data_IF_473559450464
#
_entry.id   IF_473559450464
#
_cell.length_a   1.000
_cell.length_b   1.000
_cell.length_c   1.000
_cell.angle_alpha   90.00
_cell.angle_beta   90.00
_cell.angle_gamma   90.00
#
_symmetry.space_group_name_H-M   'P 1'
#
loop_
_entity.id
_entity.type
_entity.pdbx_description
1 polymer ?
#
# COMPACT_ATOMS: atom_id res chain seq x y z
N UNK A 1 12.24 -11.97 -15.56
CA UNK A 1 11.61 -13.20 -15.22
C UNK A 1 10.95 -13.80 -15.66
N UNK A 2 10.28 -15.05 -15.74
CA UNK A 2 9.07 -15.49 -16.28
C UNK A 2 7.83 -15.56 -15.23
N UNK A 3 6.76 -15.46 -15.71
CA UNK A 3 5.37 -15.35 -15.04
C UNK A 3 5.80 -16.05 -13.54
N UNK A 4 5.89 -17.62 -13.89
CA UNK A 4 6.15 -18.86 -12.44
C UNK A 4 6.79 -18.53 -11.52
N UNK A 5 7.97 -17.47 -11.62
CA UNK A 5 8.75 -17.17 -10.59
C UNK A 5 7.99 -16.09 -9.29
N UNK A 6 6.87 -15.26 -10.27
CA UNK A 6 5.90 -14.72 -8.77
C UNK A 6 4.72 -15.48 -8.16
N UNK A 7 4.41 -16.57 -8.82
CA UNK A 7 4.02 -17.83 -8.28
C UNK A 7 4.52 -18.63 -7.18
N UNK A 8 5.68 -18.67 -7.65
CA UNK A 8 6.65 -19.55 -6.69
C UNK A 8 6.90 -18.65 -5.49
N UNK A 9 6.97 -16.82 -6.00
CA UNK A 9 7.48 -16.26 -4.35
C UNK A 9 5.90 -15.93 -4.37
N UNK A 10 4.69 -16.18 -4.63
CA UNK A 10 3.47 -15.78 -3.86
C UNK A 10 3.28 -16.52 -2.94
N UNK A 11 3.59 -18.11 -3.19
CA UNK A 11 3.55 -19.19 -1.71
C UNK A 11 4.71 -19.27 -0.98
N UNK A 12 5.84 -18.74 -0.97
CA UNK A 12 7.26 -19.25 -0.17
C UNK A 12 7.96 -17.88 0.02
N UNK A 13 7.57 -16.56 -0.22
CA UNK A 13 8.63 -15.69 -0.41
C UNK A 13 7.54 -14.97 0.93
N UNK A 14 8.11 -13.88 1.73
CA UNK A 14 7.55 -13.02 2.57
C UNK A 14 7.58 -11.56 1.55
N UNK A 15 8.22 -11.16 0.76
CA UNK A 15 8.19 -10.50 -0.51
C UNK A 15 8.77 -10.53 -1.31
N UNK A 16 8.53 -9.60 -2.41
CA UNK A 16 9.14 -10.00 -3.69
C UNK A 16 9.79 -8.45 -4.27
N UNK A 17 10.98 -8.52 -4.39
CA UNK A 17 11.50 -7.05 -5.34
C UNK A 17 10.73 -6.95 -6.62
N UNK A 18 11.16 -5.32 -7.43
CA UNK A 18 10.88 -4.83 -8.48
C UNK A 18 9.65 -5.11 -8.75
N UNK A 19 8.72 -6.50 -8.82
CA UNK A 19 7.34 -7.05 -9.10
C UNK A 19 7.07 -6.19 -10.76
N UNK A 20 7.93 -6.04 -11.61
CA UNK A 20 7.18 -5.03 -12.81
C UNK A 20 6.23 -6.26 -13.80
N UNK A 21 6.43 -7.54 -13.42
CA UNK A 21 5.65 -8.38 -14.22
C UNK A 21 4.27 -8.64 -13.84
N UNK A 22 4.15 -8.25 -12.33
CA UNK A 22 3.07 -8.37 -11.47
C UNK A 22 1.98 -7.85 -12.91
N UNK A 23 2.18 -6.61 -13.56
CA UNK A 23 0.99 -5.93 -14.49
C UNK A 23 0.89 -6.71 -15.25
N UNK A 24 1.49 -7.87 -15.87
CA UNK A 24 0.92 -9.41 -16.73
C UNK A 24 -0.56 -9.80 -16.71
N UNK A 25 -0.46 -10.13 -14.87
CA UNK A 25 -1.12 -11.27 -14.68
C UNK A 25 -2.21 -10.41 -13.55
N UNK A 26 -3.31 -10.10 -13.87
CA UNK A 26 -4.14 -9.39 -12.95
C UNK A 26 -4.62 -10.41 -11.93
N UNK A 27 -5.01 -11.62 -12.00
CA UNK A 27 -5.50 -12.71 -11.20
C UNK A 27 -3.72 -12.56 -9.73
N UNK A 28 -3.10 -12.87 -10.34
CA UNK A 28 -2.29 -12.53 -9.46
C UNK A 28 -1.51 -11.43 -8.60
N UNK A 29 -1.50 -10.22 -9.57
CA UNK A 29 -1.59 -8.91 -8.82
C UNK A 29 -2.64 -8.66 -7.34
N UNK A 30 -3.85 -9.25 -7.71
CA UNK A 30 -5.18 -9.37 -6.59
C UNK A 30 -4.97 -10.39 -5.62
N UNK A 31 -4.23 -11.90 -5.67
CA UNK A 31 -3.67 -12.26 -4.65
C UNK A 31 -2.53 -11.51 -4.00
N UNK A 32 -1.67 -10.99 -4.68
CA UNK A 32 -0.38 -9.99 -4.09
C UNK A 32 -1.30 -8.91 -3.22
N UNK A 33 -2.10 -8.23 -3.66
CA UNK A 33 -3.21 -7.51 -2.75
C UNK A 33 -4.35 -8.15 -1.38
N UNK A 34 -4.75 -8.86 -2.00
CA UNK A 34 -5.60 -9.53 -0.85
C UNK A 34 -4.49 -10.29 0.15
N UNK A 35 -3.53 -11.00 -0.31
CA UNK A 35 -2.42 -11.49 1.25
C UNK A 35 -1.19 -10.25 1.79
N UNK A 36 -1.62 -9.36 1.27
CA UNK A 36 -0.28 -7.87 1.58
C UNK A 36 0.70 -7.91 1.69
N UNK A 37 1.11 -8.70 0.08
CA UNK A 37 2.78 -9.27 0.12
C UNK A 37 3.40 -8.20 -0.43
N UNK A 38 4.80 -7.89 0.11
CA UNK A 38 5.23 -6.75 0.22
C UNK A 38 6.26 -6.59 -0.94
N UNK A 39 6.10 -5.62 -1.86
CA UNK A 39 6.75 -5.72 -3.10
C UNK A 39 7.85 -4.05 -3.14
N UNK A 40 9.04 -4.24 -3.09
CA UNK A 40 9.89 -3.29 -3.10
C UNK A 40 10.32 -3.29 -4.47
N UNK A 41 10.02 -1.86 -4.71
CA UNK A 41 10.29 -0.85 -6.22
C UNK A 41 11.47 -0.27 -6.45
N UNK A 42 11.95 -0.69 -7.49
CA UNK A 42 12.92 0.55 -7.71
C UNK A 42 12.63 1.52 -9.13
N UNK A 43 11.76 2.51 -9.08
CA UNK A 43 11.69 3.15 -10.36
C UNK A 43 12.80 3.79 -11.41
N UNK A 44 13.67 4.33 -10.81
CA UNK A 44 15.03 4.67 -10.85
C UNK A 44 15.60 3.37 -11.53
N UNK A 45 16.03 2.64 -11.29
CA UNK A 45 16.82 1.50 -11.75
C UNK A 45 16.27 1.12 -13.18
N UNK A 46 14.70 0.85 -12.89
CA UNK A 46 13.61 0.02 -13.92
C UNK A 46 13.59 0.95 -15.00
N UNK A 47 14.09 2.36 -15.12
CA UNK A 47 13.69 3.14 -16.04
C UNK A 47 14.90 2.84 -16.56
N UNK A 48 16.11 3.09 -15.85
CA UNK A 48 17.65 2.37 -16.84
C UNK A 48 17.68 1.27 -17.76
N UNK A 49 16.93 0.42 -16.95
CA UNK A 49 17.42 -0.60 -17.76
C UNK A 49 16.10 -1.79 -18.44
N UNK A 50 15.00 -1.14 -17.84
CA UNK A 50 13.57 -2.33 -18.22
C UNK A 50 12.49 -1.53 -19.22
N UNK A 51 12.57 -0.64 -18.76
CA UNK A 51 10.78 0.22 -18.62
C UNK A 51 10.88 1.49 -18.17
N UNK A 52 11.14 2.73 -19.31
CA UNK A 52 10.45 4.09 -18.65
C UNK A 52 9.47 4.25 -17.68
N UNK A 53 10.31 5.30 -16.65
CA UNK A 53 9.61 5.70 -15.69
C UNK A 53 8.21 6.15 -15.77
N UNK A 54 7.53 6.32 -17.00
CA UNK A 54 6.02 6.32 -17.24
C UNK A 54 5.68 5.08 -17.00
N UNK A 55 5.78 4.59 -17.54
CA UNK A 55 5.32 3.37 -17.55
C UNK A 55 5.48 2.33 -16.74
N UNK A 56 6.10 2.63 -15.81
CA UNK A 56 6.46 1.82 -14.34
C UNK A 56 4.93 1.68 -14.01
N UNK A 57 4.39 -0.21 -13.52
CA UNK A 57 3.27 -0.33 -13.01
C UNK A 57 2.92 -0.22 -11.23
N UNK A 58 4.33 0.98 -10.78
CA UNK A 58 4.22 1.28 -9.32
C UNK A 58 2.95 2.57 -9.43
N UNK A 59 2.81 2.79 -9.55
CA UNK A 59 1.57 3.92 -9.18
C UNK A 59 0.24 3.20 -9.28
N UNK A 60 0.11 2.34 -10.11
CA UNK A 60 -0.76 1.38 -10.32
C UNK A 60 -1.44 0.43 -8.99
N UNK A 61 -0.16 0.18 -8.59
CA UNK A 61 -0.32 -0.60 -7.16
C UNK A 61 -0.42 -0.24 -6.46
N UNK A 62 0.31 1.24 -6.16
CA UNK A 62 0.03 2.05 -5.08
C UNK A 62 -1.51 2.91 -4.67
N UNK A 63 -2.46 2.79 -6.21
CA UNK A 63 -3.40 3.14 -5.67
C UNK A 63 -4.17 2.36 -5.61
N UNK A 64 -4.21 1.14 -6.12
CA UNK A 64 -4.97 -0.44 -6.12
C UNK A 64 -4.80 -0.21 -4.75
N UNK A 65 -3.39 -0.04 -3.91
CA UNK A 65 -3.58 -0.53 -2.41
C UNK A 65 -2.75 -1.89 -1.80
N UNK A 66 -1.66 -2.20 -2.85
CA UNK A 66 -0.78 -3.60 -2.89
C UNK A 66 0.01 -2.71 -1.89
N UNK A 67 0.65 -3.76 -0.88
CA UNK A 67 1.94 -3.01 -0.25
C UNK A 67 3.36 -3.14 -0.62
N UNK A 68 3.15 -1.63 -1.78
CA UNK A 68 4.27 -1.51 -2.19
C UNK A 68 5.43 -0.39 -1.27
N UNK A 69 6.66 -0.29 -1.61
CA UNK A 69 7.41 0.40 -1.19
C UNK A 69 8.55 0.73 -1.81
N UNK A 70 9.13 2.14 -2.25
CA UNK A 70 10.27 2.70 -3.03
C UNK A 70 11.79 1.92 -2.53
N UNK A 71 12.15 1.36 -3.27
CA UNK A 71 14.02 1.23 -3.04
C UNK A 71 14.81 1.55 -3.76
N UNK A 72 16.00 1.71 -3.79
CA UNK A 72 17.31 2.21 -4.71
C UNK A 72 17.97 1.12 -5.85
N UNK A 73 17.99 -0.12 -5.49
CA UNK A 73 18.72 -0.81 -6.18
C UNK A 73 19.82 -0.62 -6.12
N UNK A 74 20.64 -0.45 -7.09
CA UNK A 74 22.06 -0.29 -7.46
C UNK A 74 22.18 1.59 -7.28
N UNK A 75 22.39 2.20 -5.65
CA UNK A 75 22.52 3.35 -6.06
C UNK A 75 23.72 4.47 -6.81
N UNK A 76 24.93 3.51 -6.62
CA UNK A 76 26.05 3.74 -7.79
C UNK A 76 25.90 3.58 -8.93
N UNK A 77 25.08 3.28 -9.11
CA UNK A 77 24.92 3.22 -10.62
C UNK A 77 23.89 3.50 -11.30
N UNK A 78 22.77 4.13 -10.67
CA UNK A 78 21.45 4.98 -11.18
C UNK A 78 21.21 6.40 -10.61
N UNK A 79 21.87 6.65 -9.17
CA UNK A 79 21.74 7.89 -8.90
C UNK A 79 22.75 8.75 -8.94
N UNK A 80 22.44 10.30 -9.08
CA UNK A 80 23.41 11.30 -8.63
C UNK A 80 23.86 12.09 -7.72
N UNK A 81 22.73 11.72 -6.64
CA UNK A 81 22.66 12.54 -5.46
C UNK A 81 23.91 11.73 -4.36
N UNK A 82 23.43 12.19 -3.24
CA UNK A 82 24.31 11.81 -1.96
C UNK A 82 23.21 10.94 -1.63
N UNK A 83 22.30 10.94 -1.54
CA UNK A 83 21.18 10.82 -0.71
C UNK A 83 20.63 9.56 -1.51
N UNK A 84 20.44 8.67 -1.88
CA UNK A 84 20.05 8.33 -3.20
C UNK A 84 18.48 7.79 -3.20
N UNK A 85 18.04 7.00 -1.61
CA UNK A 85 16.75 6.84 -1.49
C UNK A 85 15.66 7.82 -1.48
N UNK A 86 16.95 8.95 -0.98
CA UNK A 86 15.75 10.57 -0.81
C UNK A 86 15.34 11.07 -2.89
N UNK A 87 16.22 11.03 -3.46
CA UNK A 87 16.11 11.34 -4.85
C UNK A 87 14.98 10.19 -5.43
N UNK A 88 14.82 8.67 -5.47
CA UNK A 88 13.65 8.15 -5.32
C UNK A 88 12.96 8.78 -5.62
N UNK A 89 12.37 9.05 -4.03
CA UNK A 89 11.01 9.15 -3.04
C UNK A 89 11.16 10.82 -4.06
N UNK A 90 11.48 11.42 -4.20
CA UNK A 90 11.34 13.14 -4.47
C UNK A 90 11.22 13.02 -6.13
N UNK A 91 11.86 12.20 -7.35
CA UNK A 91 11.55 11.89 -8.08
C UNK A 91 9.98 11.08 -8.70
N UNK A 92 9.71 10.47 -7.69
CA UNK A 92 8.08 9.66 -7.12
C UNK A 92 7.05 10.80 -7.12
N UNK A 93 7.77 11.50 -6.19
CA UNK A 93 6.51 12.49 -5.86
C UNK A 93 6.33 13.38 -6.69
N UNK A 94 7.17 14.30 -7.66
CA UNK A 94 6.98 14.87 -8.81
C UNK A 94 6.41 14.40 -9.80
N UNK A 95 6.55 12.84 -10.45
CA UNK A 95 6.58 11.83 -11.11
C UNK A 95 4.70 11.69 -11.15
N UNK A 96 4.74 11.22 -10.26
CA UNK A 96 3.24 10.39 -10.30
C UNK A 96 2.47 11.80 -9.07
N UNK A 97 2.83 12.93 -8.67
CA UNK A 97 1.95 14.10 -8.01
C UNK A 97 1.83 13.20 -6.61
N UNK A 98 2.54 12.48 -5.75
CA UNK A 98 1.91 12.30 -4.49
C UNK A 98 2.01 13.13 -3.50
N UNK A 99 1.20 13.20 -2.94
CA UNK A 99 0.86 13.93 -1.27
C UNK A 99 2.06 13.34 -0.42
N UNK A 100 1.73 13.92 0.25
CA UNK A 100 3.08 13.79 1.63
C UNK A 100 2.33 12.43 2.63
N UNK A 101 1.10 12.29 2.42
CA UNK A 101 0.45 11.45 2.89
C UNK A 101 0.97 10.18 2.11
N UNK A 102 1.13 10.21 1.18
CA UNK A 102 1.21 9.24 0.09
C UNK A 102 2.55 8.89 0.37
N UNK A 103 3.64 9.29 0.72
CA UNK A 103 5.10 9.25 0.70
C UNK A 103 5.44 8.96 1.98
N UNK A 104 4.35 9.27 3.48
CA UNK A 104 4.42 8.86 4.78
C UNK A 104 4.30 7.41 4.68
N UNK A 105 3.01 6.81 3.45
CA UNK A 105 2.45 6.16 3.70
C UNK A 105 3.41 4.39 2.80
N UNK A 106 4.27 5.04 2.25
CA UNK A 106 5.46 4.21 1.94
C UNK A 106 6.57 4.06 2.00
N UNK A 107 7.09 5.02 2.99
CA UNK A 107 7.92 4.91 4.08
C UNK A 107 7.29 4.14 5.53
N UNK A 108 6.20 3.85 5.40
CA UNK A 108 5.76 3.00 6.40
C UNK A 108 5.50 1.76 5.98
N UNK A 109 5.42 1.41 5.29
CA UNK A 109 4.92 0.44 4.35
C UNK A 109 6.80 -0.56 4.21
N UNK A 110 7.92 0.68 3.91
CA UNK A 110 8.86 0.09 4.09
C UNK A 110 9.64 -0.41 5.24
N UNK A 111 9.08 0.13 6.36
CA UNK A 111 9.59 -0.10 7.74
C UNK A 111 8.64 -1.53 8.10
N UNK A 112 7.52 -1.68 7.44
CA UNK A 112 6.67 -2.95 7.90
C UNK A 112 7.13 -4.31 7.02
N UNK A 113 8.03 -3.97 5.90
CA UNK A 113 8.40 -4.92 4.88
C UNK A 113 10.10 -5.40 5.29
N UNK A 114 10.26 -4.32 6.32
CA UNK A 114 12.03 -4.68 6.57
C UNK A 114 12.38 -5.71 7.34
N UNK A 115 13.11 -6.49 7.30
CA UNK A 115 13.62 -7.64 8.50
C UNK A 115 13.88 -6.99 9.57
N UNK A 116 13.89 -6.01 10.06
CA UNK A 116 13.79 -5.78 11.56
C UNK A 116 13.13 -5.93 12.58
N UNK A 117 13.02 -6.70 13.94
CA UNK A 117 12.90 -7.46 14.97
C UNK A 117 11.55 -6.48 14.89
N UNK A 118 10.36 -6.88 15.68
CA UNK A 118 9.17 -6.40 16.14
C UNK A 118 9.45 -4.78 16.65
N UNK A 119 9.94 -4.95 17.95
CA UNK A 119 10.31 -3.84 18.83
C UNK A 119 10.75 -2.71 17.98
N UNK A 120 12.09 -2.98 17.13
CA UNK A 120 12.44 -1.90 16.94
C UNK A 120 11.50 -1.53 15.52
N UNK A 121 10.68 -1.82 15.13
CA UNK A 121 9.70 -1.52 14.12
C UNK A 121 8.32 -0.56 15.02
N UNK A 122 8.58 -0.99 16.40
CA UNK A 122 7.64 -0.80 17.23
C UNK A 122 7.51 0.54 17.69
N UNK A 123 9.16 0.43 18.08
CA UNK A 123 9.72 1.48 18.27
C UNK A 123 9.77 3.10 17.27
N UNK A 124 9.73 2.88 15.90
CA UNK A 124 9.70 3.58 14.70
C UNK A 124 8.12 3.94 14.19
N UNK A 125 7.52 2.82 14.10
CA UNK A 125 5.97 3.47 14.03
C UNK A 125 5.32 3.67 14.95
N UNK A 126 5.42 3.37 16.30
CA UNK A 126 4.77 3.84 17.93
C UNK A 126 3.33 2.58 18.10
N UNK A 127 3.38 1.83 17.30
CA UNK A 127 2.59 0.19 17.54
C UNK A 127 3.87 -0.65 17.10
N UNK A 128 3.94 -2.01 18.02
CA UNK A 128 3.81 -3.04 17.63
C UNK A 128 2.59 -4.02 16.69
N UNK A 129 1.76 -3.68 16.77
CA UNK A 129 0.95 -3.79 15.74
C UNK A 129 0.70 -3.16 14.89
N UNK A 130 0.36 -3.73 13.25
CA UNK A 130 0.58 -3.77 12.17
C UNK A 130 -0.43 -2.60 11.80
N UNK A 131 -1.55 -3.20 12.34
CA UNK A 131 -3.00 -2.34 12.39
C UNK A 131 -3.21 -1.14 13.15
N UNK A 132 -2.53 -0.77 14.04
CA UNK A 132 -2.44 0.28 14.65
C UNK A 132 -1.52 1.25 14.03
N UNK A 133 -1.51 2.76 14.02
CA UNK A 133 -1.03 3.82 13.39
C UNK A 133 -0.83 4.94 14.48
N UNK A 134 0.25 5.44 15.04
CA UNK A 134 0.31 6.50 16.03
C UNK A 134 0.90 7.76 14.39
N UNK A 135 0.13 8.72 14.63
CA UNK A 135 -0.22 9.50 13.86
C UNK A 135 1.61 10.57 14.22
N UNK A 136 2.00 10.55 14.92
CA UNK A 136 3.10 11.42 15.83
C UNK A 136 4.33 11.05 14.83
N UNK A 137 4.40 9.59 14.45
CA UNK A 137 5.64 9.13 14.14
C UNK A 137 5.85 8.55 12.73
N UNK A 138 4.00 8.15 12.77
CA UNK A 138 4.20 7.83 10.88
C UNK A 138 3.82 9.15 10.14
N UNK A 139 3.06 9.72 10.54
CA UNK A 139 3.04 11.02 9.83
C UNK A 139 1.80 10.56 8.78
N UNK A 140 1.22 9.56 8.84
CA UNK A 140 0.22 8.93 7.99
C UNK A 140 -1.18 9.47 8.86
N UNK A 141 -2.25 9.67 7.80
CA UNK A 141 -3.42 10.05 8.59
C UNK A 141 -4.28 8.51 9.32
N UNK A 142 -4.95 8.26 9.96
CA UNK A 142 -5.86 7.47 10.24
C UNK A 142 -6.90 6.97 9.59
N UNK A 143 -7.14 7.52 9.20
CA UNK A 143 -8.58 7.60 7.80
C UNK A 143 -8.06 7.13 7.04
N UNK A 144 -6.60 7.26 6.38
CA UNK A 144 -5.64 6.51 5.31
C UNK A 144 -5.88 5.32 5.18
N UNK A 145 -5.18 4.64 6.68
CA UNK A 145 -5.56 3.31 6.87
C UNK A 145 -6.28 2.63 7.23
N UNK A 146 -7.07 3.11 7.79
CA UNK A 146 -8.21 3.05 8.25
C UNK A 146 -9.48 2.42 6.51
N UNK A 147 -9.40 3.20 5.77
CA UNK A 147 -9.45 3.14 4.47
C UNK A 147 -9.09 2.24 3.85
N UNK A 148 -7.66 1.76 3.90
CA UNK A 148 -7.07 0.87 3.15
C UNK A 148 -7.26 -1.07 3.47
N UNK A 149 -7.48 -0.77 4.74
CA UNK A 149 -8.32 -2.23 5.88
C UNK A 149 -9.42 -2.16 5.36
N UNK A 150 -10.22 -1.03 5.45
CA UNK A 150 -11.96 -1.64 5.23
C UNK A 150 -11.85 -1.93 3.81
N UNK A 151 -11.34 -1.54 2.46
CA UNK A 151 -11.18 -1.78 1.17
C UNK A 151 -10.65 -3.29 1.41
N UNK A 152 -9.84 -3.94 2.07
CA UNK A 152 -8.79 -5.03 1.85
C UNK A 152 -9.80 -5.99 2.67
N UNK A 153 -10.76 -5.84 3.35
CA UNK A 153 -11.64 -5.97 4.43
C UNK A 153 -12.79 -6.98 3.37
N UNK A 154 -13.52 -5.42 3.07
CA UNK A 154 -14.74 -5.93 2.02
C UNK A 154 -13.95 -6.90 0.59
N UNK A 155 -13.10 -6.57 -0.14
CA UNK A 155 -12.64 -7.38 -1.14
C UNK A 155 -12.42 -8.99 -0.45
N UNK A 156 -11.94 -9.19 0.46
CA UNK A 156 -11.54 -10.18 0.88
C UNK A 156 -13.01 -11.14 1.32
N UNK A 157 -13.89 -10.14 1.88
CA UNK A 157 -15.44 -11.06 2.15
C UNK A 157 -16.39 -11.31 0.93
N UNK A 158 -15.80 -10.64 0.08
CA UNK A 158 -16.58 -10.97 -1.28
C UNK A 158 -15.96 -12.36 -1.82
N UNK A 159 -14.74 -12.24 -1.54
CA UNK A 159 -13.61 -13.83 -2.38
C UNK A 159 -14.07 -14.95 -1.59
N UNK A 160 -14.66 -14.89 0.08
CA UNK A 160 -14.31 -15.62 1.16
C UNK A 160 -16.60 -16.17 0.77
N UNK A 161 -17.44 -15.45 0.54
CA UNK A 161 -18.58 -15.88 0.51
C UNK A 161 -18.91 -17.08 -0.88
N UNK A 162 -19.22 -17.99 -0.50
CA UNK A 162 -19.51 -18.88 -1.38
C UNK A 162 -20.32 -19.07 -2.27
N UNK A 163 -21.71 -18.33 -2.13
CA UNK A 163 -22.79 -18.49 -2.49
C UNK A 163 -23.54 -17.31 -3.28
N UNK A 164 -23.67 -17.30 -4.55
CA UNK A 164 -24.70 -17.10 -5.53
C UNK A 164 -25.14 -15.36 -5.11
N UNK A 165 -23.99 -14.69 -4.21
CA UNK A 165 -25.05 -13.85 -3.90
C UNK A 165 -23.05 -12.58 -3.88
N UNK A 166 -21.82 -12.77 -4.27
CA UNK A 166 -20.73 -12.23 -4.56
C UNK A 166 -21.31 -11.04 -5.95
N UNK A 167 -22.05 -11.65 -6.72
CA UNK A 167 -22.57 -11.16 -7.83
C UNK A 167 -23.60 -10.13 -7.93
N UNK A 168 -24.69 -10.80 -6.79
CA UNK A 168 -25.64 -9.40 -5.83
C UNK A 168 -25.14 -8.62 -5.23
N UNK A 169 -23.44 -8.41 -4.31
CA UNK A 169 -23.09 -7.53 -3.56
C UNK A 169 -22.74 -6.56 -4.58
N UNK A 170 -21.67 -7.11 -5.90
CA UNK A 170 -21.30 -6.29 -6.99
C UNK A 170 -22.12 -5.41 -7.68
N UNK A 171 -23.55 -6.26 -7.47
CA UNK A 171 -24.56 -5.91 -8.49
C UNK A 171 -25.34 -4.11 -7.61
N UNK A 172 -25.36 -4.70 -6.54
CA UNK A 172 -25.73 -3.81 -5.39
C UNK A 172 -24.73 -2.07 -5.18
N UNK A 173 -23.70 -2.42 -5.89
CA UNK A 173 -22.73 -1.90 -5.87
C UNK A 173 -21.70 -1.84 -4.60
N UNK A 174 -20.24 -1.20 -4.77
CA UNK A 174 -19.26 -1.40 -3.56
C UNK A 174 -19.62 -0.93 -2.41
N UNK A 175 -20.16 -1.85 -1.45
CA UNK A 175 -20.38 -1.57 -0.18
C UNK A 175 -20.26 -0.22 0.16
N UNK A 176 -21.08 0.77 0.64
CA UNK A 176 -20.90 2.03 0.63
C UNK A 176 -19.71 1.93 2.19
N UNK A 177 -18.85 2.59 1.87
CA UNK A 177 -17.90 2.43 2.89
C UNK A 177 -18.59 3.20 4.50
N UNK A 178 -19.07 2.28 5.25
CA UNK A 178 -19.64 2.75 6.21
C UNK A 178 -20.07 3.98 6.74
N UNK A 179 -21.05 4.79 6.37
CA UNK A 179 -21.57 6.27 6.25
C UNK A 179 -21.45 5.90 7.58
N UNK A 180 -20.58 6.86 8.65
CA UNK A 180 -20.78 6.97 9.81
C UNK A 180 -21.77 7.37 10.54
N UNK A 181 -22.30 6.23 11.17
CA UNK A 181 -23.83 6.42 11.64
C UNK A 181 -23.79 7.62 12.51
N UNK A 182 -24.68 8.27 12.21
CA UNK A 182 -24.79 10.43 12.66
C UNK A 182 -24.44 10.08 14.12
N UNK A 183 -23.40 11.16 14.51
CA UNK A 183 -23.35 11.27 15.84
C UNK A 183 -24.49 11.63 16.40
N UNK A 184 -24.93 11.28 17.23
CA UNK A 184 -26.42 10.92 18.00
C UNK A 184 -25.84 12.66 18.59
N UNK A 185 -26.88 13.66 17.82
CA UNK A 185 -26.81 15.13 18.71
C UNK A 185 -27.05 15.09 19.79
N UNK A 186 -26.10 15.20 21.19
CA UNK A 186 -26.31 15.22 22.35
C UNK A 186 -26.32 17.18 22.19
N UNK A 187 -27.76 17.24 23.42
CA UNK A 187 -27.56 18.86 23.88
C UNK A 187 -28.12 20.02 23.26
N UNK A 188 -28.84 21.23 23.48
CA UNK A 188 -29.34 21.32 25.06
C UNK A 188 -30.27 21.89 24.62
N UNK A 189 -31.12 21.78 25.69
CA UNK A 189 -32.33 22.19 26.31
C UNK A 189 -32.32 23.82 26.81
N UNK A 190 -32.59 24.52 25.80
CA UNK A 190 -33.21 26.30 26.37
C UNK A 190 -34.11 26.14 27.90
N UNK A 191 -33.41 26.79 28.89
CA UNK A 191 -34.02 27.25 29.77
C UNK A 191 -33.81 28.82 29.32
N UNK A 192 -34.37 29.35 30.12
CA UNK A 192 -34.41 31.20 30.57
C UNK A 192 -34.57 32.28 28.76
N UNK A 193 -35.37 33.05 29.07
CA UNK A 193 -36.33 33.26 29.56
C UNK A 193 -37.58 34.31 29.75
#
# INVERSE_FOLDING_TARGET
GELHHLDAAFLLADGISHGLNLRKSMPLQYLYYLCGIGIAMSPCSNNNLFLSYQKTPFHDFFVRGLNVSLSTDDPLMFHQTKEPLMEEYSLAKQFFRLSSADLCELARNSVLQSGFPPDIKAGWLGSANSEENDMNKTNVPNLRLEYRNQCRADELHLVNHTDDDAMQVYRAGIPQTLRRVGVENGKASEQEQ
#
